data_IF_833817598782
#
_entry.id   IF_833817598782
#
_cell.length_a   1.000
_cell.length_b   1.000
_cell.length_c   1.000
_cell.angle_alpha   90.00
_cell.angle_beta   90.00
_cell.angle_gamma   90.00
#
_symmetry.space_group_name_H-M   'P 1'
#
loop_
_entity.id
_entity.type
_entity.pdbx_description
1 polymer ?
#
# COMPACT_ATOMS: atom_id res chain seq x y z
N UNK A 1 21.80 1.82 -19.64
CA UNK A 1 21.00 2.78 -18.66
C UNK A 1 19.39 1.57 -18.35
N UNK A 2 18.77 1.77 -19.45
CA UNK A 2 17.62 0.88 -19.75
C UNK A 2 17.64 -0.54 -19.34
N UNK A 3 18.90 -1.33 -19.68
CA UNK A 3 18.63 -2.52 -19.45
C UNK A 3 19.00 -3.21 -17.75
N UNK A 4 19.42 -1.93 -17.20
CA UNK A 4 19.64 -2.00 -15.26
C UNK A 4 18.57 -1.87 -15.28
N UNK A 5 17.79 -1.21 -15.63
CA UNK A 5 16.17 -0.86 -14.71
C UNK A 5 15.11 -2.00 -15.05
N UNK A 6 15.35 -2.84 -16.23
CA UNK A 6 14.60 -3.84 -16.90
C UNK A 6 14.95 -4.86 -16.08
N UNK A 7 16.40 -5.21 -15.43
CA UNK A 7 16.92 -6.11 -15.02
C UNK A 7 16.25 -5.83 -13.37
N UNK A 8 16.87 -5.29 -12.96
CA UNK A 8 16.07 -4.86 -11.81
C UNK A 8 14.33 -4.64 -11.53
N UNK A 9 13.72 -3.88 -12.30
CA UNK A 9 12.36 -4.53 -12.86
C UNK A 9 11.68 -6.03 -12.71
N UNK A 10 12.46 -6.63 -13.47
CA UNK A 10 13.03 -8.48 -13.52
C UNK A 10 12.84 -8.68 -12.19
N UNK A 11 14.11 -8.54 -11.39
CA UNK A 11 14.94 -9.17 -10.74
C UNK A 11 13.66 -8.97 -9.10
N UNK A 12 12.47 -7.93 -9.00
CA UNK A 12 12.14 -7.34 -8.27
C UNK A 12 10.31 -8.57 -8.55
N UNK A 13 10.01 -8.25 -10.32
CA UNK A 13 9.06 -8.83 -10.48
C UNK A 13 9.73 -10.91 -10.28
N UNK A 14 11.12 -11.36 -10.21
CA UNK A 14 11.13 -12.71 -10.33
C UNK A 14 11.13 -13.20 -8.29
N UNK A 15 11.52 -11.88 -7.71
CA UNK A 15 11.21 -11.79 -6.30
C UNK A 15 9.88 -11.86 -5.51
N UNK A 16 8.66 -11.21 -6.09
CA UNK A 16 7.33 -11.38 -6.27
C UNK A 16 6.81 -12.69 -6.55
N UNK A 17 7.11 -12.98 -7.80
CA UNK A 17 6.77 -13.99 -8.63
C UNK A 17 7.83 -15.52 -7.65
N UNK A 18 9.00 -15.51 -7.48
CA UNK A 18 9.47 -16.17 -6.40
C UNK A 18 9.60 -16.28 -5.53
N UNK A 19 8.85 -15.25 -4.74
CA UNK A 19 8.52 -15.17 -3.04
C UNK A 19 6.57 -16.05 -3.26
N UNK A 20 6.59 -16.09 -4.46
CA UNK A 20 4.95 -17.30 -4.95
C UNK A 20 6.01 -18.63 -4.28
N UNK A 21 7.27 -18.66 -4.50
CA UNK A 21 8.10 -19.73 -4.60
C UNK A 21 8.20 -19.96 -2.56
N UNK A 22 7.49 -19.23 -2.01
CA UNK A 22 7.50 -19.74 -0.63
C UNK A 22 6.37 -21.04 -1.03
N UNK A 23 6.20 -22.29 -0.57
CA UNK A 23 5.89 -23.38 -0.76
C UNK A 23 4.35 -23.23 0.04
N UNK A 24 4.16 -22.42 1.10
CA UNK A 24 3.11 -22.14 1.94
C UNK A 24 2.52 -21.00 2.26
N UNK A 25 1.09 -20.66 2.01
CA UNK A 25 0.38 -19.74 2.13
C UNK A 25 0.89 -19.18 3.29
N UNK A 26 1.32 -19.40 4.17
CA UNK A 26 1.52 -18.53 5.72
C UNK A 26 2.91 -17.50 5.31
N UNK A 27 3.50 -18.32 4.59
CA UNK A 27 4.93 -17.61 4.23
C UNK A 27 4.00 -16.32 3.43
N UNK A 28 3.46 -16.10 2.30
CA UNK A 28 2.96 -15.77 1.40
C UNK A 28 2.20 -14.47 2.05
N UNK A 29 1.32 -14.92 3.25
CA UNK A 29 0.52 -13.93 3.86
C UNK A 29 1.44 -13.00 4.67
N UNK A 30 2.36 -13.76 5.59
CA UNK A 30 3.54 -13.07 6.08
C UNK A 30 4.06 -12.29 5.52
N UNK A 31 4.97 -11.87 4.32
CA UNK A 31 5.11 -11.31 3.20
C UNK A 31 4.62 -10.18 3.50
N UNK A 32 3.13 -10.47 3.19
CA UNK A 32 1.92 -9.24 2.78
C UNK A 32 1.36 -8.68 3.72
N UNK A 33 1.81 -9.26 5.31
CA UNK A 33 1.61 -7.87 5.87
C UNK A 33 2.70 -7.11 6.19
N UNK A 34 4.22 -7.83 6.14
CA UNK A 34 5.11 -6.43 6.10
C UNK A 34 4.94 -5.72 4.98
N UNK A 35 5.19 -5.94 3.94
CA UNK A 35 4.59 -5.40 3.02
C UNK A 35 3.60 -3.96 2.73
N UNK A 36 2.37 -4.43 3.22
CA UNK A 36 0.59 -3.45 3.81
C UNK A 36 1.53 -2.86 4.99
N UNK A 37 1.96 -3.24 5.98
CA UNK A 37 2.53 -2.13 6.73
C UNK A 37 3.70 -1.30 6.36
N UNK A 38 4.61 -1.41 5.25
CA UNK A 38 5.57 -0.55 4.61
C UNK A 38 4.58 0.04 3.77
N UNK A 39 4.13 -0.17 3.12
CA UNK A 39 3.28 0.51 2.31
C UNK A 39 2.50 1.70 2.59
N UNK A 40 1.95 1.22 3.99
CA UNK A 40 1.05 2.21 5.25
C UNK A 40 2.53 3.51 5.50
N UNK A 41 3.54 3.27 5.93
CA UNK A 41 4.12 4.04 6.36
C UNK A 41 4.51 4.60 5.09
N UNK A 42 5.08 4.22 4.20
CA UNK A 42 5.47 4.73 3.10
C UNK A 42 4.46 5.74 2.85
N UNK A 43 2.74 5.97 2.24
CA UNK A 43 2.17 6.61 1.55
C UNK A 43 2.00 7.36 2.92
N UNK A 44 1.61 7.49 4.01
CA UNK A 44 1.02 7.77 4.98
C UNK A 44 2.14 8.97 5.77
N UNK A 45 3.52 8.72 5.79
CA UNK A 45 4.56 9.08 6.89
C UNK A 45 5.69 9.79 5.83
N UNK A 46 6.37 9.21 5.05
CA UNK A 46 7.43 9.00 4.27
C UNK A 46 7.31 10.09 3.09
N UNK A 47 5.97 9.60 2.31
CA UNK A 47 5.97 10.39 0.62
C UNK A 47 5.81 12.18 1.74
N UNK A 48 4.62 12.36 2.43
CA UNK A 48 4.01 13.60 2.39
C UNK A 48 5.49 14.07 3.33
N UNK A 49 6.30 13.89 4.08
CA UNK A 49 7.60 14.38 5.28
C UNK A 49 8.71 14.57 4.36
N UNK A 50 8.94 13.41 3.14
CA UNK A 50 9.95 13.89 2.16
C UNK A 50 9.91 15.05 1.17
N UNK A 51 8.19 15.17 0.81
CA UNK A 51 7.22 16.53 0.09
C UNK A 51 7.40 17.83 0.91
N UNK A 52 7.44 17.74 1.87
CA UNK A 52 7.70 19.03 2.90
C UNK A 52 9.07 19.42 3.49
N UNK A 53 10.25 18.59 3.41
CA UNK A 53 11.32 18.87 3.79
C UNK A 53 11.68 20.38 4.13
N UNK A 54 11.64 21.20 3.08
CA UNK A 54 11.66 22.38 3.43
C UNK A 54 11.65 22.99 4.63
N UNK A 55 10.28 22.58 5.13
CA UNK A 55 9.54 22.79 6.16
C UNK A 55 10.07 21.85 7.54
N UNK A 56 11.23 21.52 7.52
CA UNK A 56 11.57 20.53 8.53
C UNK A 56 11.23 21.13 10.24
N UNK A 57 11.33 22.42 10.22
CA UNK A 57 10.92 22.93 11.59
C UNK A 57 9.71 22.69 12.01
N UNK A 58 8.73 23.28 10.77
CA UNK A 58 7.24 22.93 11.21
C UNK A 58 7.16 21.77 11.23
N UNK A 59 7.32 20.55 10.76
CA UNK A 59 7.46 19.19 11.18
C UNK A 59 7.41 18.75 12.05
N UNK A 60 8.49 18.88 12.64
CA UNK A 60 8.93 18.79 14.20
C UNK A 60 8.11 19.54 15.43
N UNK A 61 7.30 20.48 15.06
CA UNK A 61 6.70 21.44 16.03
C UNK A 61 5.18 20.62 16.09
N UNK A 62 4.11 21.42 16.79
CA UNK A 62 2.89 21.62 17.50
C UNK A 62 2.36 21.18 15.68
N UNK A 63 2.63 21.60 14.59
CA UNK A 63 1.87 22.24 13.49
C UNK A 63 0.77 23.24 13.27
N UNK A 64 0.59 23.80 14.41
CA UNK A 64 -0.59 24.74 14.63
C UNK A 64 -0.78 25.80 13.47
N UNK A 65 0.41 26.30 12.49
CA UNK A 65 -0.04 27.15 11.81
C UNK A 65 0.04 26.52 10.34
N UNK A 66 -1.08 27.41 9.57
CA UNK A 66 -1.40 26.47 8.19
C UNK A 66 0.11 26.98 7.34
N UNK A 67 0.44 25.69 6.92
CA UNK A 67 1.44 26.00 5.67
C UNK A 67 0.84 26.49 3.98
N UNK A 68 1.21 26.84 3.54
CA UNK A 68 1.37 26.83 1.87
C UNK A 68 1.52 25.37 1.06
N UNK A 69 0.46 24.59 1.60
CA UNK A 69 1.38 23.21 0.78
C UNK A 69 0.71 22.73 -0.67
N UNK A 70 2.03 22.66 -1.19
CA UNK A 70 2.10 22.14 -2.63
C UNK A 70 0.47 21.51 -3.05
N UNK A 71 0.05 21.92 -4.17
CA UNK A 71 -0.48 20.99 -4.66
C UNK A 71 -0.19 19.56 -4.46
N UNK A 72 0.60 18.57 -4.58
CA UNK A 72 1.45 17.42 -4.61
C UNK A 72 1.09 16.97 -3.46
N UNK A 73 1.49 17.97 -2.11
CA UNK A 73 1.39 17.60 -1.12
C UNK A 73 0.41 17.38 -0.63
N UNK A 74 -0.71 17.65 -0.68
CA UNK A 74 -2.05 17.92 -0.51
C UNK A 74 -2.77 16.75 -0.22
N UNK A 75 -2.44 16.11 -2.12
CA UNK A 75 -2.79 14.85 -2.60
C UNK A 75 -1.85 13.92 -1.70
N UNK A 76 -0.66 13.70 -1.29
CA UNK A 76 -0.01 12.61 -0.95
C UNK A 76 -0.88 12.67 0.58
N UNK A 77 -0.80 13.15 1.19
CA UNK A 77 -1.49 13.41 2.20
C UNK A 77 -2.80 13.11 2.39
N UNK A 78 -3.69 13.29 1.53
CA UNK A 78 -4.74 12.39 1.35
C UNK A 78 -4.77 10.95 0.72
N UNK A 79 -4.25 10.52 0.19
CA UNK A 79 -3.56 9.12 -0.49
C UNK A 79 -3.40 8.43 1.01
N UNK A 80 -2.47 9.37 1.92
CA UNK A 80 -1.66 8.53 2.94
C UNK A 80 -2.83 8.48 4.05
N UNK A 81 -3.60 9.25 4.45
CA UNK A 81 -4.72 8.99 5.12
C UNK A 81 -5.90 7.80 4.64
N UNK A 82 -6.10 7.57 3.03
CA UNK A 82 -6.82 6.78 2.84
C UNK A 82 -6.54 5.41 2.90
N UNK A 83 -5.06 5.04 3.05
CA UNK A 83 -4.96 3.79 3.09
C UNK A 83 -5.29 3.03 4.57
N UNK A 84 -4.97 4.20 5.53
CA UNK A 84 -5.31 3.77 7.00
C UNK A 84 -6.63 3.54 6.99
N UNK A 85 -7.81 4.17 6.33
CA UNK A 85 -8.95 3.56 6.45
C UNK A 85 -9.23 1.76 6.07
N UNK A 86 -8.66 1.46 5.43
CA UNK A 86 -8.89 -0.30 4.55
C UNK A 86 -6.94 -0.73 5.28
N UNK A 87 -6.21 -0.11 5.72
CA UNK A 87 -5.43 -1.09 5.83
C UNK A 87 -5.24 -2.07 7.30
N UNK A 88 -6.18 -1.73 8.52
CA UNK A 88 -6.57 -2.42 9.44
C UNK A 88 -7.45 -3.34 9.29
N UNK A 89 -8.40 -3.44 8.37
CA UNK A 89 -9.01 -4.55 7.83
C UNK A 89 -8.35 -5.62 7.47
N UNK A 90 -7.39 -5.19 6.22
CA UNK A 90 -6.33 -6.08 5.65
C UNK A 90 -5.55 -6.84 6.36
N UNK A 91 -5.28 -6.43 7.82
CA UNK A 91 -3.91 -6.84 8.41
C UNK A 91 -5.04 -8.06 9.18
N UNK A 92 -5.75 -7.33 9.53
CA UNK A 92 -6.95 -8.36 10.73
C UNK A 92 -7.14 -9.36 10.22
N UNK A 93 -7.56 -9.38 8.63
CA UNK A 93 -7.52 -10.59 7.83
C UNK A 93 -6.44 -11.65 7.65
N UNK A 94 -5.49 -10.97 7.19
CA UNK A 94 -4.35 -11.65 6.81
C UNK A 94 -3.90 -12.68 8.40
N UNK A 95 -3.48 -12.20 9.58
CA UNK A 95 -3.72 -13.00 10.82
C UNK A 95 -4.85 -13.92 11.07
N UNK A 96 -6.02 -13.85 10.56
CA UNK A 96 -7.20 -14.83 10.92
C UNK A 96 -7.15 -15.50 9.83
N UNK A 97 -6.10 -15.53 8.75
CA UNK A 97 -5.78 -16.23 8.05
C UNK A 97 -5.17 -17.51 8.24
N UNK A 98 -4.23 -16.69 8.34
CA UNK A 98 -2.77 -17.83 9.33
C UNK A 98 -3.54 -18.30 11.01
N UNK A 99 -4.56 -18.29 11.32
CA UNK A 99 -4.91 -18.64 12.38
C UNK A 99 -5.93 -19.51 12.23
N UNK A 100 -6.66 -19.41 11.11
CA UNK A 100 -8.04 -20.36 10.42
C UNK A 100 -7.34 -21.32 9.63
N UNK A 101 -6.24 -21.30 9.47
CA UNK A 101 -5.09 -21.99 8.11
C UNK A 101 -6.02 -21.51 6.71
N UNK A 102 -6.50 -21.00 6.90
CA UNK A 102 -7.40 -20.77 5.09
C UNK A 102 -6.54 -19.40 4.31
N UNK A 103 -6.20 -20.20 2.94
CA UNK A 103 -5.66 -19.71 2.03
C UNK A 103 -6.31 -18.02 1.90
N UNK A 104 -5.65 -17.02 1.72
CA UNK A 104 -6.46 -15.79 0.75
C UNK A 104 -5.21 -14.93 0.66
N UNK A 105 -4.48 -15.62 0.01
CA UNK A 105 -2.99 -15.05 -0.40
C UNK A 105 -3.20 -14.02 -2.05
N UNK A 106 -3.81 -14.76 -2.71
CA UNK A 106 -4.62 -14.15 -3.87
C UNK A 106 -5.11 -12.85 -3.82
N UNK A 107 -6.76 -12.88 -3.25
CA UNK A 107 -6.98 -11.57 -3.11
C UNK A 107 -6.27 -10.72 -1.90
N UNK A 108 -5.35 -10.66 -0.96
CA UNK A 108 -4.32 -10.27 -0.46
C UNK A 108 -4.02 -9.79 -1.20
N UNK A 109 -2.86 -10.45 -2.26
CA UNK A 109 -1.61 -9.61 -3.44
C UNK A 109 -2.40 -8.68 -4.41
N UNK A 110 -3.89 -9.19 -4.75
CA UNK A 110 -4.39 -7.66 -5.40
C UNK A 110 -4.65 -6.68 -4.71
N UNK A 111 -4.87 -7.27 -3.22
CA UNK A 111 -5.15 -5.86 -2.19
C UNK A 111 -4.17 -4.79 -2.25
N UNK A 112 -2.71 -5.30 -2.33
CA UNK A 112 -1.45 -4.76 -1.75
C UNK A 112 -1.76 -3.79 -3.76
N UNK A 113 -1.12 -4.38 -4.49
CA UNK A 113 -1.26 -4.01 -5.69
C UNK A 113 -2.44 -2.74 -6.09
N UNK A 114 -3.70 -3.17 -5.96
CA UNK A 114 -4.72 -2.08 -6.09
C UNK A 114 -4.02 -0.89 -5.32
N UNK A 115 -3.68 -0.92 -3.69
CA UNK A 115 -3.16 0.25 -3.24
C UNK A 115 -1.87 0.86 -3.43
N UNK A 116 -1.19 0.18 -3.77
CA UNK A 116 0.17 0.89 -4.93
C UNK A 116 -0.26 1.74 -5.61
N UNK A 117 -1.22 0.71 -6.91
CA UNK A 117 -1.87 1.96 -8.28
C UNK A 117 -2.62 2.95 -7.72
N UNK A 118 -3.46 3.27 -6.48
CA UNK A 118 -4.23 3.75 -6.06
C UNK A 118 -3.39 5.11 -5.27
N UNK A 119 -2.50 4.78 -4.71
CA UNK A 119 -1.60 5.91 -4.30
C UNK A 119 -0.94 6.57 -5.20
N UNK A 120 -0.75 6.23 -6.18
CA UNK A 120 0.38 6.60 -7.40
C UNK A 120 -1.18 7.67 -8.24
N UNK A 121 -2.11 7.15 -8.37
CA UNK A 121 -2.83 7.85 -9.35
C UNK A 121 -3.08 9.03 -8.33
N UNK A 122 -3.65 8.86 -7.37
CA UNK A 122 -4.32 9.97 -6.35
C UNK A 122 -3.36 11.11 -6.06
N UNK A 123 -1.62 11.17 -6.23
CA UNK A 123 -1.21 11.68 -5.95
C UNK A 123 -0.85 12.86 -7.60
N UNK A 124 -0.45 11.86 -8.45
CA UNK A 124 -0.41 12.40 -9.87
C UNK A 124 -1.72 12.87 -10.38
N UNK A 125 -3.14 12.67 -9.81
CA UNK A 125 -4.35 13.55 -10.02
C UNK A 125 -5.08 12.59 -11.07
N UNK A 126 -4.84 11.15 -11.33
CA UNK A 126 -5.60 10.45 -12.50
C UNK A 126 -6.51 9.57 -11.69
N UNK A 127 -7.87 10.75 -12.12
CA UNK A 127 -9.26 10.56 -10.83
C UNK A 127 -9.92 9.54 -11.60
N UNK A 128 -10.13 8.57 -12.93
CA UNK A 128 -10.54 7.59 -12.95
C UNK A 128 -10.08 6.14 -12.86
N UNK A 129 -8.50 6.00 -12.92
CA UNK A 129 -7.91 5.00 -12.07
C UNK A 129 -7.45 5.42 -10.82
N UNK A 130 -7.84 5.92 -10.06
CA UNK A 130 -8.24 6.13 -8.75
C UNK A 130 -9.10 5.41 -8.22
N UNK A 131 -10.36 6.38 -8.68
CA UNK A 131 -11.13 5.46 -8.13
C UNK A 131 -11.46 3.43 -8.77
N UNK A 132 -11.12 3.55 -10.05
CA UNK A 132 -11.21 2.01 -9.92
C UNK A 132 -10.36 0.94 -9.25
N UNK A 133 -8.78 1.28 -8.81
CA UNK A 133 -8.33 1.01 -7.80
C UNK A 133 -8.76 1.01 -6.74
N UNK A 134 -9.26 1.83 -5.96
CA UNK A 134 -10.31 1.79 -4.53
C UNK A 134 -11.35 0.62 -4.43
N UNK A 135 -12.21 0.98 -5.78
CA UNK A 135 -13.42 -0.07 -5.48
C UNK A 135 -12.54 -1.33 -5.57
N UNK A 136 -11.72 -1.78 -6.44
CA UNK A 136 -10.58 -3.41 -6.79
C UNK A 136 -10.68 -3.49 -5.25
N UNK A 137 -9.46 -2.55 -4.41
CA UNK A 137 -9.14 -2.71 -3.26
C UNK A 137 -9.81 -3.36 -2.30
N UNK A 138 -11.36 -2.37 -2.32
CA UNK A 138 -12.30 -2.73 -1.55
C UNK A 138 -12.76 -4.07 -1.60
N UNK A 139 -13.17 -4.95 -2.64
CA UNK A 139 -13.71 -5.63 -3.31
C UNK A 139 -13.08 -7.05 -3.01
N UNK A 140 -11.50 -6.53 -3.06
CA UNK A 140 -10.15 -7.71 -2.58
C UNK A 140 -10.41 -8.17 -1.12
N UNK A 141 -11.14 -6.65 -0.12
CA UNK A 141 -11.52 -6.99 1.16
C UNK A 141 -12.83 -8.20 1.51
N UNK A 142 -13.35 -7.51 0.49
CA UNK A 142 -14.74 -8.72 0.37
C UNK A 142 -14.63 -9.84 0.14
N UNK A 143 -13.80 -10.51 -0.67
CA UNK A 143 -12.99 -11.60 -1.23
C UNK A 143 -12.62 -12.53 0.22
N UNK A 144 -11.65 -11.54 0.82
CA UNK A 144 -10.94 -12.29 1.78
C UNK A 144 -11.92 -12.52 3.08
N UNK A 145 -12.92 -11.62 3.04
CA UNK A 145 -14.12 -11.62 4.56
C UNK A 145 -14.47 -12.89 4.09
N UNK A 146 -15.25 -13.16 2.91
CA UNK A 146 -15.82 -14.18 2.44
C UNK A 146 -15.26 -15.60 2.77
N UNK A 147 -13.90 -15.26 2.00
CA UNK A 147 -13.38 -16.87 2.67
C UNK A 147 -12.90 -17.42 3.78
N UNK A 148 -12.77 -16.43 4.88
CA UNK A 148 -12.82 -16.35 6.17
C UNK A 148 -13.82 -17.07 6.93
N UNK A 149 -14.70 -17.20 6.70
CA UNK A 149 -15.94 -17.37 7.14
C UNK A 149 -16.45 -18.69 6.45
#
# INVERSE_FOLDING_TARGET
>A
MTRLIFNIMSLIIDYFIGGVIMNNYIDQISLYIVLASALGLVQFWVIPFLLNVKNFSWQISNQDDGLDDSLMLQRSRRAGKNILETLPIFLAFCVLSLIKGTDISQPACYWLIFRVVHGLSYMFGIIYLRTLAWLSALGCLCVMGFLLI
#
